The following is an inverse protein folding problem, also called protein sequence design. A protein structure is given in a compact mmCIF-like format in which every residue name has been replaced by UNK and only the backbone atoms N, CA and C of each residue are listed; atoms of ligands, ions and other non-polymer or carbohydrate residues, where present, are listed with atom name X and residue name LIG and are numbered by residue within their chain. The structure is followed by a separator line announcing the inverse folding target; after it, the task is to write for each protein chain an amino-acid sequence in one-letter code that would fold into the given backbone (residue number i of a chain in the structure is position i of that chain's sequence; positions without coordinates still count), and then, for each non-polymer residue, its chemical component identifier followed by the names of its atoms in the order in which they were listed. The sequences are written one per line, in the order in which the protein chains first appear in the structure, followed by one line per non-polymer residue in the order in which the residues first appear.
data_IF_394747614250
#
_entry.id   IF_394747614250
#
_cell.length_a   1.000
_cell.length_b   1.000
_cell.length_c   1.000
_cell.angle_alpha   90.00
_cell.angle_beta   90.00
_cell.angle_gamma   90.00
#
_symmetry.space_group_name_H-M   'P 1'
#
loop_
_entity.id
_entity.type
_entity.pdbx_description
1 polymer ?
#
# COMPACT_ATOMS: atom_id res chain seq x y z
N UNK A 1 20.28 -19.79 -46.00
CA UNK A 1 19.68 -18.06 -45.48
C UNK A 1 18.84 -18.77 -44.11
N UNK A 2 17.38 -19.42 -44.36
CA UNK A 2 16.87 -20.01 -43.39
C UNK A 2 17.15 -20.21 -42.01
N UNK A 3 18.38 -21.40 -42.12
CA UNK A 3 18.77 -21.55 -41.08
C UNK A 3 19.74 -20.90 -39.97
N UNK A 4 19.95 -19.88 -40.45
CA UNK A 4 20.79 -18.29 -39.79
C UNK A 4 19.59 -17.73 -39.16
N UNK A 5 18.60 -17.46 -39.56
CA UNK A 5 17.74 -16.57 -39.31
C UNK A 5 17.38 -17.87 -37.58
N UNK A 6 17.39 -18.80 -37.90
CA UNK A 6 16.46 -19.60 -36.73
C UNK A 6 17.38 -19.43 -34.93
N UNK A 7 18.60 -19.63 -35.97
CA UNK A 7 19.87 -19.30 -34.84
C UNK A 7 19.89 -17.89 -33.87
N UNK A 8 19.01 -17.12 -34.70
CA UNK A 8 18.83 -15.37 -34.11
C UNK A 8 18.03 -15.78 -33.71
N UNK A 9 16.68 -16.84 -33.77
CA UNK A 9 15.89 -16.35 -33.48
C UNK A 9 15.53 -16.97 -32.22
N UNK A 10 16.44 -18.17 -32.15
CA UNK A 10 15.78 -19.00 -31.03
C UNK A 10 16.54 -18.50 -29.47
N UNK A 11 17.47 -17.90 -29.62
CA UNK A 11 18.30 -17.48 -27.79
C UNK A 11 17.23 -16.14 -27.78
N UNK A 12 16.79 -15.18 -28.79
CA UNK A 12 16.22 -14.02 -28.74
C UNK A 12 14.97 -14.32 -27.86
N UNK A 13 14.54 -15.47 -28.76
CA UNK A 13 12.82 -16.27 -27.95
C UNK A 13 13.17 -16.68 -26.65
N UNK A 14 14.09 -17.25 -25.81
CA UNK A 14 14.50 -17.80 -24.82
C UNK A 14 14.63 -16.68 -23.95
N UNK A 15 15.24 -15.30 -24.49
CA UNK A 15 15.91 -14.67 -23.39
C UNK A 15 14.36 -13.52 -23.09
N UNK A 16 13.18 -13.25 -23.81
CA UNK A 16 12.30 -13.01 -23.47
C UNK A 16 11.68 -13.72 -22.65
N UNK A 17 11.63 -15.74 -23.15
CA UNK A 17 10.82 -16.12 -21.67
C UNK A 17 11.33 -15.94 -20.59
N UNK A 18 12.59 -16.22 -20.77
CA UNK A 18 13.32 -15.94 -19.20
C UNK A 18 13.20 -14.48 -18.64
N UNK A 19 12.65 -13.76 -18.89
CA UNK A 19 12.40 -12.33 -18.71
C UNK A 19 10.86 -12.36 -17.97
N UNK A 20 10.00 -12.55 -18.87
CA UNK A 20 9.16 -12.63 -18.32
C UNK A 20 8.49 -12.72 -16.84
N UNK A 21 8.80 -13.83 -16.08
CA UNK A 21 9.09 -14.24 -14.71
C UNK A 21 9.28 -12.86 -13.85
N UNK A 22 9.93 -11.88 -14.17
CA UNK A 22 10.93 -10.61 -13.67
C UNK A 22 9.99 -9.86 -13.64
N UNK A 23 8.70 -9.41 -14.82
CA UNK A 23 7.86 -8.22 -14.63
C UNK A 23 6.58 -8.90 -13.79
N UNK A 24 6.22 -10.33 -13.92
CA UNK A 24 5.21 -11.08 -13.23
C UNK A 24 5.24 -10.75 -11.80
N UNK A 25 6.78 -10.70 -11.01
CA UNK A 25 7.02 -10.63 -10.09
C UNK A 25 6.98 -9.08 -9.59
N UNK A 26 5.97 -8.32 -9.22
CA UNK A 26 5.73 -7.71 -8.50
C UNK A 26 5.10 -7.71 -6.71
N UNK A 27 6.60 -7.44 -5.98
CA UNK A 27 6.46 -8.25 -4.85
C UNK A 27 4.88 -7.84 -4.29
N UNK A 28 4.29 -8.65 -3.58
CA UNK A 28 3.36 -7.95 -2.59
C UNK A 28 3.47 -6.51 -1.87
N UNK A 29 2.99 -5.71 -2.28
CA UNK A 29 3.61 -4.35 -2.03
C UNK A 29 3.36 -4.41 -0.06
N UNK A 30 4.02 -4.56 0.45
CA UNK A 30 4.18 -4.64 2.11
C UNK A 30 3.23 -3.86 2.32
N UNK A 31 1.90 -3.53 2.93
CA UNK A 31 1.11 -2.29 2.76
C UNK A 31 1.72 -1.45 3.15
N UNK A 32 1.76 -0.31 2.36
CA UNK A 32 2.72 0.92 2.82
C UNK A 32 2.12 1.65 3.83
N UNK A 33 3.42 1.69 4.86
CA UNK A 33 3.25 2.14 6.31
C UNK A 33 2.18 3.77 5.90
N UNK A 34 2.49 4.17 4.90
CA UNK A 34 1.27 5.76 4.51
C UNK A 34 -0.37 5.42 4.85
N UNK A 35 -0.86 3.89 4.84
CA UNK A 35 -2.19 4.21 4.65
C UNK A 35 -2.82 3.92 6.47
N UNK A 36 -1.86 3.70 6.98
CA UNK A 36 -2.40 3.21 9.03
C UNK A 36 -1.36 4.35 9.35
N UNK A 37 -1.92 5.02 9.88
CA UNK A 37 -1.58 5.88 11.14
C UNK A 37 -1.91 5.60 12.61
N UNK A 38 -0.14 5.17 13.07
CA UNK A 38 0.35 4.78 14.44
C UNK A 38 0.38 5.66 15.39
N UNK A 39 -0.83 6.27 16.55
CA UNK A 39 -0.73 7.58 17.61
C UNK A 39 -0.02 7.17 18.66
N UNK A 40 0.83 7.15 19.14
CA UNK A 40 1.72 7.14 20.61
C UNK A 40 1.61 8.23 21.35
N UNK A 41 0.84 8.48 22.17
CA UNK A 41 -0.21 8.91 23.15
C UNK A 41 -1.01 8.63 24.13
N UNK A 42 -0.81 9.70 25.54
CA UNK A 42 -1.47 8.92 26.60
C UNK A 42 -3.03 8.07 26.11
N UNK A 43 -3.44 8.74 24.99
CA UNK A 43 -4.77 8.19 24.68
C UNK A 43 -5.64 8.88 25.39
N UNK A 44 -7.05 9.53 24.63
CA UNK A 44 -8.05 10.21 25.41
C UNK A 44 -8.41 9.95 26.71
N UNK A 45 -8.35 11.12 27.55
CA UNK A 45 -9.64 10.87 28.52
C UNK A 45 -11.24 10.59 28.38
N UNK A 46 -11.62 10.62 27.34
CA UNK A 46 -13.03 10.33 27.45
C UNK A 46 -13.12 10.48 25.75
N UNK A 47 -14.17 9.72 24.80
CA UNK A 47 -14.24 9.67 24.04
C UNK A 47 -15.87 9.53 23.67
N UNK A 48 -16.64 10.05 24.06
CA UNK A 48 -18.34 10.43 24.43
C UNK A 48 -18.06 12.25 24.09
N UNK A 49 -18.84 12.44 22.38
CA UNK A 49 -18.52 13.51 22.26
C UNK A 49 -19.51 14.91 23.03
N UNK A 50 -20.09 14.80 23.48
CA UNK A 50 -21.32 15.55 24.07
C UNK A 50 -20.09 16.41 25.52
N UNK A 51 -19.27 15.21 25.97
CA UNK A 51 -18.90 16.12 27.61
C UNK A 51 -16.97 15.93 27.33
N UNK A 52 -16.84 16.24 26.12
CA UNK A 52 -15.64 15.95 25.82
C UNK A 52 -14.98 17.54 25.69
N UNK A 53 -14.15 17.86 26.53
CA UNK A 53 -13.51 19.46 26.66
C UNK A 53 -12.26 19.73 26.54
N UNK A 54 -11.19 18.13 26.39
CA UNK A 54 -10.06 18.29 26.46
C UNK A 54 -9.37 18.10 24.63
N UNK A 55 -8.47 18.57 24.03
CA UNK A 55 -8.25 18.40 22.83
C UNK A 55 -7.52 17.51 22.73
N UNK A 56 -6.26 16.38 23.42
CA UNK A 56 -6.37 15.14 23.06
C UNK A 56 -7.65 14.08 23.00
N UNK A 57 -8.60 14.68 23.93
CA UNK A 57 -9.79 13.59 23.45
C UNK A 57 -10.63 14.08 22.06
N UNK A 58 -10.64 15.31 21.96
CA UNK A 58 -11.07 15.79 20.34
C UNK A 58 -9.81 15.09 19.38
N UNK A 59 -8.68 15.13 19.52
CA UNK A 59 -8.05 14.75 18.25
C UNK A 59 -8.59 13.23 17.74
N UNK A 60 -9.50 12.17 18.78
CA UNK A 60 -9.96 11.19 18.42
C UNK A 60 -10.77 10.83 18.13
N UNK A 61 -11.97 12.01 18.87
CA UNK A 61 -13.34 11.95 18.31
C UNK A 61 -13.84 13.01 17.18
N UNK A 62 -12.68 13.31 16.39
CA UNK A 62 -13.07 13.99 14.72
C UNK A 62 -12.48 12.64 13.98
N UNK A 63 -11.85 11.83 14.14
CA UNK A 63 -11.68 10.69 13.16
C UNK A 63 -12.95 9.13 13.35
N UNK A 64 -13.43 9.31 14.71
CA UNK A 64 -14.34 8.41 14.82
C UNK A 64 -15.71 9.14 14.19
N UNK A 65 -16.07 10.00 14.44
CA UNK A 65 -17.59 10.59 14.50
C UNK A 65 -17.53 11.58 13.63
N UNK A 66 -18.86 11.93 13.43
CA UNK A 66 -18.95 13.00 11.95
C UNK A 66 -20.31 13.62 12.56
N UNK A 67 -20.72 14.84 11.84
CA UNK A 67 -21.73 15.44 12.20
C UNK A 67 -23.04 15.00 11.40
N UNK A 68 -24.47 15.53 11.88
CA UNK A 68 -25.08 15.10 11.15
C UNK A 68 -25.09 16.66 10.37
N UNK A 69 -25.10 16.71 8.98
CA UNK A 69 -25.02 17.65 8.47
C UNK A 69 -26.74 18.19 7.32
#
# INVERSE_FOLDING_TARGET
MKKIWQFVLLPLFVCALLLLPVVGCQPEALPSSHDVLNLYDTGPITLDPAISSEMISHTYIVQIFSGLV
#
